data_IF_904612805695
#
_entry.id   IF_904612805695
#
_cell.length_a   1.000
_cell.length_b   1.000
_cell.length_c   1.000
_cell.angle_alpha   90.00
_cell.angle_beta   90.00
_cell.angle_gamma   90.00
#
_symmetry.space_group_name_H-M   'P 1'
#
loop_
_entity.id
_entity.type
_entity.pdbx_description
1 polymer ?
#
# COMPACT_ATOMS: atom_id res chain seq x y z
N UNK A 1 33.11 -31.09 -1.01
CA UNK A 1 32.05 -30.24 -1.40
C UNK A 1 30.86 -31.04 -1.29
N UNK A 2 30.00 -30.05 0.06
CA UNK A 2 28.57 -30.34 0.49
C UNK A 2 27.79 -30.70 -0.48
N UNK A 3 26.86 -31.19 -0.21
CA UNK A 3 26.25 -31.77 -0.69
C UNK A 3 24.52 -30.76 -0.46
N UNK A 4 24.46 -30.11 0.97
CA UNK A 4 23.20 -29.36 0.92
C UNK A 4 22.84 -28.05 0.63
N UNK A 5 24.14 -27.55 -0.31
CA UNK A 5 23.81 -26.32 -1.43
C UNK A 5 22.90 -26.32 -2.70
N UNK A 6 22.39 -27.63 -3.02
CA UNK A 6 21.51 -27.57 -4.10
C UNK A 6 20.46 -27.80 -3.94
N UNK A 7 19.66 -27.28 -2.87
CA UNK A 7 18.25 -26.45 -3.45
C UNK A 7 18.07 -25.79 -4.30
N UNK A 8 18.69 -25.66 -5.54
CA UNK A 8 18.96 -24.86 -6.76
C UNK A 8 17.68 -24.24 -6.88
N UNK A 9 18.12 -23.15 -7.10
CA UNK A 9 16.68 -22.22 -7.67
C UNK A 9 15.44 -22.88 -8.44
N UNK A 10 15.49 -23.31 -9.21
CA UNK A 10 14.44 -24.61 -9.67
C UNK A 10 13.10 -25.10 -8.95
N UNK A 11 13.77 -25.22 -7.14
CA UNK A 11 12.68 -25.68 -6.20
C UNK A 11 12.20 -24.37 -5.76
N UNK A 12 12.75 -23.17 -5.86
CA UNK A 12 11.72 -21.82 -5.39
C UNK A 12 10.64 -20.97 -6.53
N UNK A 13 10.92 -21.35 -7.63
CA UNK A 13 9.96 -21.30 -8.88
C UNK A 13 9.27 -22.29 -9.09
N UNK A 14 8.86 -23.43 -8.66
CA UNK A 14 7.92 -23.93 -8.66
C UNK A 14 7.06 -24.05 -7.56
N UNK A 15 7.07 -23.54 -6.23
CA UNK A 15 6.48 -23.66 -5.09
C UNK A 15 6.14 -22.37 -4.87
N UNK A 16 6.11 -21.56 -5.71
CA UNK A 16 5.41 -19.92 -5.53
C UNK A 16 4.13 -19.75 -5.25
N UNK A 17 3.56 -20.21 -5.58
CA UNK A 17 1.76 -20.04 -5.01
C UNK A 17 1.45 -20.82 -4.09
N UNK A 18 1.69 -22.16 -3.60
CA UNK A 18 1.54 -22.40 -2.32
C UNK A 18 2.22 -21.64 -1.42
N UNK A 19 3.38 -21.08 -1.57
CA UNK A 19 3.80 -19.90 -0.58
C UNK A 19 3.40 -18.93 -0.73
N UNK A 20 2.93 -18.28 -1.71
CA UNK A 20 2.08 -17.16 -2.07
C UNK A 20 0.30 -17.23 -0.86
N UNK A 21 0.13 -18.42 -0.65
CA UNK A 21 -1.18 -18.96 0.06
C UNK A 21 -0.74 -19.20 1.07
N UNK A 22 0.60 -19.48 1.31
CA UNK A 22 1.00 -19.27 2.74
C UNK A 22 0.69 -18.20 3.09
N UNK A 23 1.67 -17.25 3.11
CA UNK A 23 1.34 -16.11 3.43
C UNK A 23 0.35 -15.21 3.18
N UNK A 24 -1.01 -15.32 3.10
CA UNK A 24 -2.09 -14.90 2.70
C UNK A 24 -2.75 -15.50 4.55
N UNK A 25 -2.71 -17.20 4.57
CA UNK A 25 -3.56 -17.56 5.20
C UNK A 25 -2.82 -18.05 6.26
N UNK A 26 -1.06 -17.99 6.45
CA UNK A 26 -0.87 -18.28 7.76
C UNK A 26 -0.66 -19.95 8.28
N UNK A 27 -1.37 -21.10 7.26
CA UNK A 27 -1.27 -22.11 7.59
C UNK A 27 -0.37 -23.02 6.59
N UNK A 28 0.79 -23.36 7.67
CA UNK A 28 1.83 -23.85 7.12
C UNK A 28 1.33 -25.70 6.45
N UNK A 29 0.19 -26.40 6.77
CA UNK A 29 -0.06 -27.65 6.90
C UNK A 29 -0.83 -27.56 5.31
N UNK A 30 -1.64 -26.61 5.17
CA UNK A 30 -2.30 -26.24 3.93
C UNK A 30 -1.41 -25.78 2.92
N UNK A 31 -0.59 -25.19 3.28
CA UNK A 31 0.86 -24.79 2.16
C UNK A 31 1.69 -26.19 1.87
N UNK A 32 1.66 -27.37 3.12
CA UNK A 32 2.62 -28.67 2.82
C UNK A 32 1.83 -29.48 1.77
N UNK A 33 0.27 -29.30 1.98
CA UNK A 33 -0.19 -30.04 1.07
C UNK A 33 -0.18 -29.42 -0.38
N UNK A 34 -0.54 -28.54 -0.24
CA UNK A 34 -0.43 -27.74 -1.68
C UNK A 34 1.38 -28.00 -2.83
N UNK A 35 2.37 -27.95 -1.25
CA UNK A 35 3.43 -28.67 -1.86
C UNK A 35 3.43 -29.98 -2.36
N UNK A 36 2.82 -30.78 -1.71
CA UNK A 36 2.98 -32.31 -1.91
C UNK A 36 2.29 -32.61 -3.57
N UNK A 37 1.21 -31.95 -3.07
CA UNK A 37 0.04 -32.34 -4.21
C UNK A 37 1.29 -31.89 -5.69
N UNK A 38 1.72 -30.47 -5.62
CA UNK A 38 2.81 -30.62 -6.40
C UNK A 38 3.56 -30.74 -6.99
N UNK A 39 4.46 -31.77 -6.00
CA UNK A 39 5.73 -32.88 -6.09
C UNK A 39 4.85 -34.22 -6.88
N UNK A 40 4.28 -34.53 -6.59
CA UNK A 40 3.13 -35.79 -7.10
C UNK A 40 2.74 -35.26 -8.97
N UNK A 41 1.98 -34.12 -9.00
CA UNK A 41 1.76 -34.18 -10.36
C UNK A 41 2.55 -33.67 -11.38
N UNK A 42 3.54 -33.11 -10.92
CA UNK A 42 4.98 -32.70 -11.14
C UNK A 42 6.23 -33.62 -11.60
N UNK A 43 6.03 -34.90 -10.89
CA UNK A 43 7.20 -35.91 -11.01
C UNK A 43 7.09 -36.47 -11.99
N UNK A 44 6.17 -36.66 -13.30
CA UNK A 44 6.00 -37.03 -14.38
C UNK A 44 6.29 -38.70 -14.40
N UNK A 45 7.07 -39.65 -14.88
CA UNK A 45 7.38 -40.84 -14.80
C UNK A 45 8.69 -41.43 -13.43
N UNK A 46 9.00 -40.26 -12.87
CA UNK A 46 9.83 -40.73 -11.62
C UNK A 46 8.92 -41.61 -10.21
N UNK A 47 9.83 -43.15 -10.18
CA UNK A 47 9.19 -43.66 -9.04
C UNK A 47 9.09 -42.73 -7.66
N UNK A 48 7.49 -42.97 -6.74
CA UNK A 48 7.87 -42.29 -5.70
C UNK A 48 6.35 -42.58 -4.92
N UNK A 49 6.27 -42.13 -3.55
CA UNK A 49 5.25 -42.35 -2.74
C UNK A 49 4.74 -41.56 -2.12
N UNK A 50 3.64 -41.25 -1.82
CA UNK A 50 2.45 -40.36 -1.45
C UNK A 50 3.17 -39.99 0.31
N UNK A 51 3.74 -41.02 0.94
CA UNK A 51 4.30 -40.58 2.24
C UNK A 51 5.89 -40.04 1.98
N UNK A 52 6.91 -40.14 0.95
CA UNK A 52 7.53 -39.25 0.49
C UNK A 52 7.50 -38.19 -0.04
N UNK A 53 6.68 -37.83 -0.98
CA UNK A 53 6.16 -37.04 -1.32
C UNK A 53 5.72 -35.75 0.03
N UNK A 54 4.95 -36.39 1.01
CA UNK A 54 4.58 -35.37 2.30
C UNK A 54 6.25 -35.03 2.94
N UNK A 55 7.15 -36.01 3.28
CA UNK A 55 7.98 -36.00 3.79
C UNK A 55 8.99 -34.77 3.01
N UNK A 56 9.01 -34.99 1.70
CA UNK A 56 10.13 -33.78 1.03
C UNK A 56 8.90 -32.57 0.96
N UNK A 57 7.82 -32.46 1.14
CA UNK A 57 6.97 -31.65 1.44
C UNK A 57 7.44 -30.21 2.90
N UNK A 58 7.04 -31.69 3.81
CA UNK A 58 7.41 -30.60 4.91
C UNK A 58 8.92 -30.41 5.01
N UNK A 59 9.59 -31.07 4.36
CA UNK A 59 11.27 -30.65 4.46
C UNK A 59 11.30 -29.23 3.74
N UNK A 60 10.83 -29.08 2.52
CA UNK A 60 10.66 -27.69 1.86
C UNK A 60 9.75 -26.46 2.98
N UNK A 61 8.62 -26.74 3.20
CA UNK A 61 7.52 -25.83 3.58
C UNK A 61 8.51 -25.53 5.12
N UNK A 62 9.06 -26.51 6.21
CA UNK A 62 9.79 -26.07 7.09
C UNK A 62 10.83 -24.95 6.81
N UNK A 63 11.84 -25.02 5.92
CA UNK A 63 12.54 -24.21 5.33
C UNK A 63 12.59 -22.72 5.08
N UNK A 64 10.98 -22.40 4.47
CA UNK A 64 10.44 -21.31 4.43
C UNK A 64 10.42 -20.53 5.21
N UNK A 65 10.07 -20.45 6.56
CA UNK A 65 10.27 -19.63 7.60
C UNK A 65 11.54 -19.11 8.06
N UNK A 66 12.65 -19.49 7.60
CA UNK A 66 14.09 -19.50 7.94
C UNK A 66 14.15 -18.27 6.23
N UNK A 67 13.75 -18.82 5.22
CA UNK A 67 14.16 -17.79 3.76
C UNK A 67 13.01 -16.79 4.11
N UNK A 68 11.81 -16.87 4.62
CA UNK A 68 10.55 -15.37 5.04
C UNK A 68 11.24 -15.05 6.33
N UNK A 69 12.56 -14.82 6.95
CA UNK A 69 12.79 -13.72 7.69
C UNK A 69 13.63 -12.89 6.82
N UNK A 70 14.11 -12.72 5.72
CA UNK A 70 14.38 -11.93 4.46
C UNK A 70 13.57 -12.12 3.74
N UNK A 71 12.80 -12.91 3.09
CA UNK A 71 11.77 -12.63 1.91
C UNK A 71 10.44 -12.39 2.27
N UNK A 72 10.29 -12.17 3.76
CA UNK A 72 9.27 -11.65 4.81
C UNK A 72 9.44 -10.02 5.24
N UNK A 73 10.14 -9.58 4.39
CA UNK A 73 11.19 -8.20 5.18
C UNK A 73 10.34 -7.86 3.43
N UNK A 74 11.26 -8.43 2.53
CA UNK A 74 10.66 -8.35 1.14
C UNK A 74 9.09 -8.30 1.09
N UNK A 75 9.07 -9.37 1.49
CA UNK A 75 7.04 -9.31 1.51
C UNK A 75 6.88 -8.03 2.15
N UNK A 76 7.09 -7.63 2.96
CA UNK A 76 5.89 -6.36 3.84
C UNK A 76 6.17 -5.05 2.82
N UNK A 77 7.40 -5.43 1.94
CA UNK A 77 7.79 -4.23 0.76
C UNK A 77 7.08 -4.28 -0.33
N UNK A 78 6.70 -5.74 -0.78
CA UNK A 78 5.80 -6.20 -1.82
C UNK A 78 4.67 -5.54 -1.85
N UNK A 79 3.96 -5.93 -0.04
CA UNK A 79 2.53 -5.55 0.07
C UNK A 79 2.35 -3.99 0.15
N UNK A 80 3.17 -3.22 0.86
CA UNK A 80 3.65 -1.78 0.61
C UNK A 80 3.29 -1.21 -0.68
N UNK A 81 3.84 -1.62 -1.75
CA UNK A 81 4.32 -1.24 -2.96
C UNK A 81 2.62 -1.72 -3.61
N UNK A 82 2.51 -3.00 -3.64
CA UNK A 82 0.91 -3.04 -4.28
C UNK A 82 -0.36 -2.57 -3.71
N UNK A 83 -0.51 -2.05 -2.09
CA UNK A 83 -1.04 -1.12 -1.98
C UNK A 83 -0.92 -0.04 -2.18
N UNK A 84 0.32 0.74 -2.32
CA UNK A 84 0.55 2.04 -2.77
C UNK A 84 0.22 1.96 -4.74
N UNK A 85 0.68 0.96 -5.16
CA UNK A 85 -0.21 1.00 -6.65
C UNK A 85 -1.51 1.25 -6.77
N UNK A 86 -1.92 -0.12 -6.15
CA UNK A 86 -3.35 0.40 -5.86
C UNK A 86 -4.57 1.22 -5.47
N UNK A 87 -3.34 2.24 -4.82
CA UNK A 87 -4.37 4.09 -4.34
C UNK A 87 -3.74 4.79 -5.99
N UNK A 88 -2.70 4.61 -5.92
CA UNK A 88 -2.47 5.83 -7.48
C UNK A 88 -3.43 5.13 -8.91
N UNK A 89 -4.00 3.72 -8.97
CA UNK A 89 -4.49 3.62 -9.77
C UNK A 89 -6.17 3.62 -9.60
N UNK A 90 -6.45 4.16 -8.24
CA UNK A 90 -7.57 4.34 -7.63
C UNK A 90 -7.68 6.33 -7.59
N UNK A 91 -6.31 7.12 -7.92
CA UNK A 91 -6.43 8.16 -8.04
C UNK A 91 -6.45 8.86 -9.82
N UNK A 92 -5.80 7.81 -10.59
CA UNK A 92 -5.78 7.79 -11.97
C UNK A 92 -7.21 7.45 -12.15
N UNK A 93 -8.08 6.60 -11.68
CA UNK A 93 -9.48 6.35 -12.35
C UNK A 93 -10.05 7.37 -11.84
N UNK A 94 -10.14 7.83 -10.75
CA UNK A 94 -11.10 9.27 -10.13
C UNK A 94 -10.70 10.22 -10.60
N UNK A 95 -9.78 10.51 -11.20
CA UNK A 95 -9.18 12.33 -12.11
C UNK A 95 -9.00 11.65 -13.39
N UNK A 96 -9.42 10.49 -14.04
CA UNK A 96 -8.97 10.49 -15.46
C UNK A 96 -7.66 10.46 -15.89
N UNK A 97 -6.91 10.08 -14.93
CA UNK A 97 -5.49 10.48 -15.73
C UNK A 97 -5.19 8.85 -16.04
N UNK A 98 -4.13 9.19 -17.41
CA UNK A 98 -3.60 8.05 -18.21
C UNK A 98 -2.05 7.80 -18.15
N UNK A 99 -1.81 8.15 -17.13
CA UNK A 99 -0.01 7.86 -16.42
C UNK A 99 0.40 8.15 -14.58
N UNK A 100 0.94 7.26 -14.11
CA UNK A 100 0.95 6.84 -13.24
C UNK A 100 1.67 8.18 -12.26
N UNK A 101 2.90 8.43 -13.20
CA UNK A 101 3.22 9.85 -12.64
C UNK A 101 2.22 10.76 -12.06
N UNK A 102 1.15 11.38 -12.82
CA UNK A 102 0.50 12.35 -12.68
C UNK A 102 -0.21 11.82 -11.40
N UNK A 103 -0.51 10.94 -10.90
CA UNK A 103 -1.76 10.53 -10.14
C UNK A 103 -0.71 10.58 -9.06
N UNK A 104 0.70 10.30 -8.89
CA UNK A 104 2.11 10.13 -8.04
C UNK A 104 1.91 12.05 -7.36
N UNK A 105 1.83 12.49 -8.62
CA UNK A 105 2.04 14.06 -8.24
C UNK A 105 0.75 15.06 -7.68
N UNK A 106 -0.22 14.32 -8.14
CA UNK A 106 -2.00 14.74 -7.78
C UNK A 106 -1.26 14.36 -6.00
N UNK A 107 -1.34 13.20 -6.09
CA UNK A 107 -1.79 12.09 -4.22
C UNK A 107 -0.27 13.27 -3.59
N UNK A 108 0.96 13.40 -3.38
CA UNK A 108 1.74 13.96 -2.85
C UNK A 108 1.20 15.49 -2.83
N UNK A 109 1.41 16.25 -3.49
CA UNK A 109 0.64 17.90 -3.79
C UNK A 109 -0.56 17.68 -2.51
N UNK A 110 -2.02 16.84 -2.69
CA UNK A 110 -2.58 17.37 -1.55
C UNK A 110 -2.21 16.88 -0.45
N UNK A 111 -1.61 15.66 -0.50
CA UNK A 111 -1.09 15.13 0.94
C UNK A 111 -0.34 16.45 1.74
N UNK A 112 0.65 16.80 0.90
CA UNK A 112 1.46 17.58 1.85
C UNK A 112 0.66 19.30 1.67
N UNK A 113 0.17 19.79 1.16
CA UNK A 113 -0.70 20.71 2.21
C UNK A 113 -1.80 20.43 2.79
N UNK A 114 -2.61 19.08 2.96
CA UNK A 114 -3.42 18.80 4.23
C UNK A 114 -2.54 18.27 5.15
N UNK A 115 -1.04 17.96 5.32
CA UNK A 115 0.34 17.66 6.12
C UNK A 115 0.38 19.08 7.28
N UNK A 116 0.69 20.15 5.72
CA UNK A 116 0.82 21.26 6.47
C UNK A 116 0.24 22.49 7.28
N UNK A 117 -1.03 21.85 6.83
CA UNK A 117 -2.29 22.31 7.47
C UNK A 117 -2.32 21.35 9.03
N UNK A 118 -2.02 20.19 9.54
CA UNK A 118 -2.40 19.65 10.45
C UNK A 118 -1.03 19.89 11.77
N UNK A 119 -1.53 19.96 13.07
CA UNK A 119 -0.78 19.96 13.89
C UNK A 119 0.36 18.59 14.47
N UNK A 120 1.24 18.61 14.64
CA UNK A 120 2.43 17.62 14.54
C UNK A 120 1.89 16.34 14.71
N UNK A 121 1.15 16.24 15.94
CA UNK A 121 0.18 14.94 16.58
C UNK A 121 -0.87 14.27 15.15
N UNK A 122 -1.49 15.49 14.89
CA UNK A 122 -2.41 14.69 14.10
C UNK A 122 -1.80 14.47 12.82
N UNK A 123 -0.63 14.98 12.32
CA UNK A 123 0.07 14.36 11.05
C UNK A 123 0.12 13.24 10.97
N UNK A 124 0.72 12.40 12.42
CA UNK A 124 1.57 11.26 13.04
C UNK A 124 0.24 10.34 12.72
N UNK A 125 -0.65 10.41 13.67
CA UNK A 125 -1.82 10.24 13.61
C UNK A 125 -2.85 9.17 12.20
N UNK A 126 -2.67 10.97 11.25
CA UNK A 126 -3.13 10.18 9.99
C UNK A 126 -1.86 9.63 9.55
N UNK A 127 -0.71 10.31 9.38
CA UNK A 127 0.45 8.82 8.52
C UNK A 127 0.23 7.38 9.29
N UNK A 128 -0.47 7.34 10.21
CA UNK A 128 -0.52 5.52 10.76
C UNK A 128 -1.40 4.93 9.52
N UNK A 129 -1.97 5.83 9.18
CA UNK A 129 -3.49 5.13 8.18
C UNK A 129 -3.28 4.85 6.60
N UNK A 130 -1.59 5.33 6.29
CA UNK A 130 -1.18 5.26 4.68
C UNK A 130 -0.28 4.03 5.27
N UNK A 131 -0.06 4.03 3.78
CA UNK A 131 0.83 2.29 3.20
C UNK A 131 2.09 3.13 3.19
N UNK A 132 2.91 2.40 3.51
CA UNK A 132 4.36 2.97 4.45
C UNK A 132 4.94 3.74 3.42
N UNK A 133 4.98 3.26 1.88
CA UNK A 133 5.82 4.33 0.99
C UNK A 133 4.90 5.03 0.90
N UNK A 134 3.92 5.36 1.07
CA UNK A 134 3.11 6.63 0.89
C UNK A 134 2.97 8.17 1.80
N UNK A 135 3.80 7.35 3.36
CA UNK A 135 4.12 7.54 4.48
C UNK A 135 5.62 8.08 3.68
N UNK A 136 6.08 7.48 3.33
CA UNK A 136 8.10 8.39 2.96
C UNK A 136 7.62 9.40 2.32
N UNK A 137 6.86 9.59 1.36
CA UNK A 137 6.11 10.85 0.50
C UNK A 137 5.51 11.52 1.06
N UNK A 138 4.89 11.53 2.27
CA UNK A 138 4.23 12.32 2.72
C UNK A 138 4.95 13.49 3.90
N UNK A 139 6.07 12.72 4.52
CA UNK A 139 6.99 13.38 5.37
C UNK A 139 8.30 13.69 4.34
N UNK A 140 8.57 13.82 3.19
CA UNK A 140 9.53 14.17 1.99
C UNK A 140 10.10 15.65 2.48
N UNK A 141 10.68 16.46 2.75
CA UNK A 141 11.01 17.92 2.81
C UNK A 141 10.32 18.37 3.71
N UNK A 142 9.59 17.58 5.05
CA UNK A 142 8.63 18.42 5.45
C UNK A 142 9.28 18.97 6.60
N UNK A 143 9.11 20.20 7.43
CA UNK A 143 9.70 20.67 8.44
C UNK A 143 8.28 21.32 9.57
N UNK A 144 8.78 20.54 10.31
CA UNK A 144 7.65 20.56 11.82
C UNK A 144 7.33 22.25 12.33
N UNK A 145 8.49 22.63 12.31
CA UNK A 145 8.86 23.82 13.16
C UNK A 145 7.65 25.28 12.44
N UNK A 146 6.93 25.41 13.12
CA UNK A 146 5.62 26.97 12.92
C UNK A 146 4.30 25.77 12.40
N UNK A 147 4.49 24.75 12.43
CA UNK A 147 2.87 23.91 11.73
C UNK A 147 1.85 23.89 13.12
N UNK A 148 0.89 24.25 12.40
CA UNK A 148 0.27 24.06 11.87
C UNK A 148 0.01 25.30 10.96
N UNK A 149 0.60 25.49 9.62
CA UNK A 149 0.36 26.53 8.45
C UNK A 149 -0.99 27.47 8.96
N UNK A 150 -1.01 28.17 8.71
CA UNK A 150 -2.82 29.56 9.03
C UNK A 150 -2.74 29.26 7.36
N UNK A 151 -3.52 28.46 6.72
CA UNK A 151 -4.17 28.73 5.60
C UNK A 151 -5.63 29.14 6.02
N UNK A 152 -6.12 29.74 5.90
CA UNK A 152 -7.45 30.71 6.21
C UNK A 152 -8.64 31.04 4.97
N UNK A 153 -8.42 30.43 4.20
CA UNK A 153 -9.53 30.60 2.79
C UNK A 153 -9.24 29.47 1.67
N UNK A 154 -10.17 29.11 0.98
CA UNK A 154 -9.68 28.15 -0.22
C UNK A 154 -8.67 28.20 -1.19
N UNK A 155 -8.24 29.60 -1.03
CA UNK A 155 -7.47 30.53 -2.76
C UNK A 155 -6.11 29.61 -1.84
N UNK A 156 -6.13 30.29 -0.34
CA UNK A 156 -4.78 30.08 0.11
C UNK A 156 -4.06 28.26 0.20
N UNK A 157 -5.08 27.49 0.55
CA UNK A 157 -5.13 25.85 0.57
C UNK A 157 -4.72 25.27 -0.82
N UNK A 158 -5.49 26.23 -1.89
CA UNK A 158 -5.82 25.68 -3.66
C UNK A 158 -4.40 26.33 -3.77
N UNK A 159 -3.67 27.35 -3.54
CA UNK A 159 -2.71 27.96 -4.38
C UNK A 159 -1.31 26.88 -3.57
N UNK A 160 -1.51 26.66 -2.25
CA UNK A 160 -0.52 25.46 -1.85
C UNK A 160 -0.46 24.30 -2.32
N UNK A 161 -1.50 23.61 -3.00
CA UNK A 161 -1.48 22.07 -3.90
C UNK A 161 -0.99 22.71 -4.82
N UNK A 162 -1.45 23.71 -5.63
CA UNK A 162 -1.45 24.11 -7.14
C UNK A 162 0.73 24.18 -7.82
N UNK A 163 1.43 24.85 -6.35
CA UNK A 163 2.46 25.21 -6.38
C UNK A 163 3.70 24.47 -6.51
N UNK A 164 2.40 22.51 -6.45
CA UNK A 164 3.44 21.14 -6.57
C UNK A 164 2.50 20.44 -7.58
N UNK A 165 1.86 21.00 -7.76
CA UNK A 165 1.09 19.82 -9.54
C UNK A 165 1.71 20.21 -10.53
N UNK A 166 1.58 19.59 -11.44
CA UNK A 166 2.09 20.37 -13.09
C UNK A 166 1.28 21.19 -13.65
N UNK A 167 1.82 22.27 -14.25
CA UNK A 167 0.83 23.11 -15.15
C UNK A 167 -0.16 22.66 -15.91
N UNK A 168 -1.43 23.44 -15.68
CA UNK A 168 -3.12 22.60 -16.51
C UNK A 168 -3.53 22.02 -15.45
N UNK A 169 -3.36 21.24 -14.33
CA UNK A 169 -4.32 20.86 -13.42
C UNK A 169 -5.10 21.47 -12.65
N UNK A 170 -5.83 21.09 -12.50
CA UNK A 170 -7.07 22.11 -11.33
C UNK A 170 -6.87 21.17 -10.57
N UNK A 171 -5.98 22.64 -9.57
CA UNK A 171 -6.13 21.73 -7.95
C UNK A 171 -7.35 21.65 -7.01
N UNK A 172 -8.26 22.16 -7.53
CA UNK A 172 -9.45 21.80 -6.61
C UNK A 172 -10.35 20.29 -6.97
N UNK A 173 -10.07 20.19 -8.42
CA UNK A 173 -10.40 18.89 -8.78
C UNK A 173 -9.61 17.70 -8.10
N UNK A 174 -8.18 18.19 -8.52
CA UNK A 174 -7.66 16.91 -7.79
C UNK A 174 -7.77 16.87 -6.61
N UNK A 175 -7.65 17.55 -5.54
CA UNK A 175 -7.68 17.75 -4.32
C UNK A 175 -9.38 16.87 -3.58
N UNK A 176 -10.60 17.15 -4.13
CA UNK A 176 -11.70 16.15 -4.35
C UNK A 176 -11.43 15.07 -4.40
N UNK A 177 -10.54 14.41 -5.72
CA UNK A 177 -10.45 13.22 -6.21
C UNK A 177 -9.45 12.64 -5.23
N UNK A 178 -8.71 13.25 -4.92
CA UNK A 178 -7.60 12.57 -3.79
C UNK A 178 -8.04 12.23 -2.67
N UNK A 179 -9.05 13.45 -1.86
CA UNK A 179 -9.95 13.53 -0.73
C UNK A 179 -11.01 11.81 -0.74
N UNK A 180 -11.49 11.70 -1.73
CA UNK A 180 -12.17 10.66 -2.27
C UNK A 180 -11.52 9.52 -1.79
N UNK A 181 -10.43 8.99 -3.04
CA UNK A 181 -9.66 8.13 -2.21
C UNK A 181 -9.23 7.72 -1.26
N UNK A 182 -8.82 8.88 -0.87
CA UNK A 182 -8.21 8.62 1.13
C UNK A 182 -9.46 8.33 1.58
N UNK A 183 -10.62 8.60 1.61
CA UNK A 183 -11.77 8.35 2.45
C UNK A 183 -12.33 6.43 1.97
N UNK A 184 -11.79 6.34 1.05
CA UNK A 184 -11.81 4.12 1.18
C UNK A 184 -10.79 3.57 1.80
N UNK A 185 -10.28 4.35 2.06
CA UNK A 185 -8.93 3.61 2.78
C UNK A 185 -8.37 3.91 4.61
N UNK A 186 -9.06 4.97 4.60
CA UNK A 186 -8.13 5.79 6.08
C UNK A 186 -10.12 5.57 6.55
N UNK A 187 -9.65 5.29 8.09
CA UNK A 187 -10.97 5.24 8.93
C UNK A 187 -11.57 6.50 9.06
N UNK A 188 -13.29 6.55 8.90
CA UNK A 188 -14.24 7.53 9.16
C UNK A 188 -14.03 8.56 10.31
N UNK A 189 -13.33 7.66 11.49
CA UNK A 189 -12.94 8.61 12.54
C UNK A 189 -11.49 9.63 12.64
N UNK A 190 -10.58 8.99 11.69
CA UNK A 190 -9.58 9.90 11.61
C UNK A 190 -9.79 10.75 10.63
N UNK A 191 -11.10 10.33 9.16
CA UNK A 191 -11.03 11.41 8.37
C UNK A 191 -11.59 12.67 9.44
N UNK A 192 -12.56 12.58 10.17
CA UNK A 192 -13.43 13.24 10.73
C UNK A 192 -12.32 14.28 11.70
N UNK A 193 -11.26 13.59 12.24
CA UNK A 193 -10.17 14.41 12.96
C UNK A 193 -9.14 15.43 11.90
N UNK A 194 -9.01 15.12 11.10
CA UNK A 194 -8.35 15.58 9.97
C UNK A 194 -9.06 16.66 9.43
N UNK A 195 -9.99 16.48 9.31
CA UNK A 195 -11.12 17.47 8.84
C UNK A 195 -11.82 18.62 9.77
N UNK A 196 -11.47 18.08 11.20
CA UNK A 196 -11.36 19.61 12.53
C UNK A 196 -10.82 20.67 12.65
N UNK A 197 -9.14 20.14 11.59
CA UNK A 197 -8.29 21.19 11.78
C UNK A 197 -8.26 21.83 10.54
N UNK A 198 -9.45 22.02 9.47
CA UNK A 198 -9.58 22.85 8.56
C UNK A 198 -11.15 23.79 9.28
N UNK A 199 -10.65 24.90 9.09
CA UNK A 199 -11.73 26.05 8.54
C UNK A 199 -12.83 25.74 8.12
N UNK A 200 -14.49 25.82 8.75
CA UNK A 200 -15.41 25.64 8.11
C UNK A 200 -15.62 25.71 6.53
N UNK A 201 -15.08 26.78 5.66
CA UNK A 201 -15.20 26.60 4.40
C UNK A 201 -14.38 25.73 3.48
N UNK A 202 -13.46 25.16 4.25
CA UNK A 202 -12.51 24.25 3.85
C UNK A 202 -13.02 22.52 3.91
N UNK A 203 -13.94 22.52 5.20
CA UNK A 203 -14.46 21.56 5.71
C UNK A 203 -15.70 20.69 4.40
N UNK A 204 -16.00 21.78 3.59
CA UNK A 204 -16.86 22.11 2.50
C UNK A 204 -16.39 20.42 1.42
N UNK A 205 -15.30 20.56 1.35
CA UNK A 205 -14.39 19.81 0.32
C UNK A 205 -14.33 18.50 0.74
N UNK A 206 -14.21 18.14 1.94
CA UNK A 206 -14.89 16.50 2.48
C UNK A 206 -16.33 16.36 2.33
N UNK A 207 -17.54 17.44 2.65
CA UNK A 207 -18.81 17.00 2.60
C UNK A 207 -19.49 16.93 1.15
N UNK A 208 -19.35 17.21 0.60
CA UNK A 208 -19.83 16.94 -1.12
C UNK A 208 -18.96 15.57 -1.57
N UNK A 209 -17.69 15.29 -0.74
CA UNK A 209 -17.21 13.89 -1.36
C UNK A 209 -18.25 13.09 -0.64
N UNK A 210 -18.58 12.90 0.70
CA UNK A 210 -18.70 11.81 1.55
C UNK A 210 -20.23 11.06 0.80
N UNK A 211 -21.49 12.67 0.44
CA UNK A 211 -22.58 12.56 -0.53
C UNK A 211 -22.19 11.46 -1.77
N UNK A 212 -21.21 11.68 -2.29
CA UNK A 212 -21.01 10.75 -4.03
C UNK A 212 -20.42 9.40 -3.20
N UNK A 213 -19.93 9.37 -2.51
CA UNK A 213 -19.06 8.21 -1.99
C UNK A 213 -20.63 7.01 -1.41
N UNK A 214 -21.54 6.90 -0.66
CA UNK A 214 -22.33 6.70 -0.34
C UNK A 214 -23.61 6.25 -1.18
N UNK A 215 -23.42 6.76 -2.76
CA UNK A 215 -24.04 6.44 -3.49
C UNK A 215 -23.49 5.41 -4.39
#
# INVERSE_FOLDING_TARGET
MNKNTRTTTTARHCYAVAYTNYLRSGNLEEATRQVAHDIYVNRGTSPGTQQGDWQEAERITREWPHTITEASQAHLFDKALAKTRQWLKEIELELGFNNPNDAYRALRSVLHAVRDRLPVKECAEFASQLPIMIVGMYYTGWTPMNKPEKMRTMDEFMDHVGAELPSGMDPLRVTQGVINVIERHVSAGEIKDVRRNFPEHLRELWEEVSEKSRR
#
